data_IF_260500091345
#
_entry.id   IF_260500091345
#
_cell.length_a   1.000
_cell.length_b   1.000
_cell.length_c   1.000
_cell.angle_alpha   90.00
_cell.angle_beta   90.00
_cell.angle_gamma   90.00
#
_symmetry.space_group_name_H-M   'P 1'
#
loop_
_entity.id
_entity.type
_entity.pdbx_description
1 polymer ?
#
# COMPACT_ATOMS: atom_id res chain seq x y z
N UNK A 1 2.16 -22.80 7.64
CA UNK A 1 3.73 -22.93 6.98
C UNK A 1 3.48 -24.08 5.76
N UNK A 2 3.61 -22.66 5.02
CA UNK A 2 3.23 -23.34 3.39
C UNK A 2 4.80 -22.37 2.85
N UNK A 3 5.72 -22.78 2.46
CA UNK A 3 7.20 -22.80 1.82
C UNK A 3 6.47 -22.91 0.74
N UNK A 4 6.97 -21.56 -0.40
CA UNK A 4 7.08 -21.39 -1.58
C UNK A 4 8.12 -21.63 -1.94
N UNK A 5 8.69 -22.96 -2.69
CA UNK A 5 9.27 -23.21 -3.37
C UNK A 5 10.00 -22.57 -4.39
N UNK A 6 10.92 -21.78 -4.10
CA UNK A 6 11.76 -20.89 -5.32
C UNK A 6 12.06 -21.81 -6.39
N UNK A 7 11.23 -22.22 -7.33
CA UNK A 7 11.73 -23.02 -8.91
C UNK A 7 12.48 -22.29 -9.35
N UNK A 8 14.09 -22.41 -9.46
CA UNK A 8 14.94 -21.98 -10.42
C UNK A 8 14.21 -22.17 -11.93
N UNK A 9 13.97 -20.94 -12.10
CA UNK A 9 13.57 -20.79 -13.91
C UNK A 9 14.93 -20.14 -14.57
N UNK A 10 15.43 -21.29 -15.27
CA UNK A 10 16.44 -20.88 -16.19
C UNK A 10 16.56 -19.75 -17.19
N UNK A 11 17.64 -19.31 -17.65
CA UNK A 11 17.23 -18.06 -18.86
C UNK A 11 16.66 -18.93 -20.30
N UNK A 12 15.33 -17.93 -20.31
CA UNK A 12 14.64 -18.29 -21.54
C UNK A 12 13.12 -18.62 -21.34
N UNK A 13 12.60 -18.59 -19.85
CA UNK A 13 11.04 -18.55 -20.22
C UNK A 13 10.72 -17.38 -19.04
N UNK A 14 10.70 -16.14 -19.53
CA UNK A 14 10.49 -15.06 -18.85
C UNK A 14 9.09 -14.82 -18.55
N UNK A 15 8.11 -14.64 -19.86
CA UNK A 15 6.80 -13.95 -20.45
C UNK A 15 5.44 -15.14 -19.82
N UNK A 16 5.95 -16.24 -19.25
CA UNK A 16 4.83 -17.39 -18.60
C UNK A 16 5.20 -17.34 -17.21
N UNK A 17 6.43 -17.18 -16.59
CA UNK A 17 6.18 -17.37 -14.94
C UNK A 17 6.17 -16.36 -14.35
N UNK A 18 6.22 -15.13 -14.96
CA UNK A 18 5.77 -13.81 -14.42
C UNK A 18 4.77 -13.25 -14.42
N UNK A 19 3.68 -14.07 -15.55
CA UNK A 19 2.34 -13.83 -14.93
C UNK A 19 1.50 -14.43 -14.39
N UNK A 20 1.64 -15.64 -13.82
CA UNK A 20 1.34 -16.61 -12.73
C UNK A 20 1.84 -16.11 -11.44
N UNK A 21 3.23 -15.25 -11.12
CA UNK A 21 4.10 -15.06 -10.02
C UNK A 21 3.66 -13.61 -9.80
N UNK A 22 2.98 -12.45 -10.52
CA UNK A 22 2.18 -11.08 -10.79
C UNK A 22 0.84 -11.67 -10.21
N UNK A 23 0.08 -12.82 -9.96
CA UNK A 23 -1.07 -13.01 -9.68
C UNK A 23 -1.38 -13.68 -8.13
N UNK A 24 -0.19 -14.08 -7.42
CA UNK A 24 0.11 -14.52 -6.18
C UNK A 24 0.99 -14.04 -5.00
N UNK A 25 1.44 -12.71 -5.76
CA UNK A 25 2.14 -11.85 -4.88
C UNK A 25 1.22 -11.35 -3.24
N UNK A 26 2.14 -11.49 -2.03
CA UNK A 26 1.20 -10.87 -1.65
C UNK A 26 0.90 -9.24 -1.25
N UNK A 27 1.74 -8.34 -1.90
CA UNK A 27 1.31 -7.22 -2.15
C UNK A 27 0.10 -6.99 -3.01
N UNK A 28 -0.05 -7.36 -4.18
CA UNK A 28 -1.20 -7.84 -5.41
C UNK A 28 -2.69 -8.23 -4.75
N UNK A 29 -2.54 -9.62 -3.88
CA UNK A 29 -3.39 -10.11 -3.37
C UNK A 29 -4.31 -8.50 -2.07
N UNK A 30 -3.33 -7.86 -1.12
CA UNK A 30 -3.92 -7.15 -0.14
C UNK A 30 -4.61 -5.90 -1.02
N UNK A 31 -3.83 -5.40 -2.27
CA UNK A 31 -4.20 -4.69 -3.22
C UNK A 31 -5.78 -4.78 -3.53
N UNK A 32 -5.97 -5.98 -3.93
CA UNK A 32 -7.43 -6.52 -4.76
C UNK A 32 -8.41 -6.08 -3.69
N UNK A 33 -7.76 -6.77 -2.15
CA UNK A 33 -8.85 -7.40 -1.52
C UNK A 33 -9.24 -5.37 -0.40
N UNK A 34 -8.26 -4.61 -0.67
CA UNK A 34 -8.36 -3.07 -0.62
C UNK A 34 -9.37 -2.44 -1.60
N UNK A 35 -9.31 -2.81 -2.80
CA UNK A 35 -10.08 -2.12 -3.97
C UNK A 35 -11.29 -2.85 -3.93
N UNK A 36 -11.80 -4.44 -3.51
CA UNK A 36 -12.83 -4.88 -3.11
C UNK A 36 -13.59 -3.83 -2.08
N UNK A 37 -12.72 -3.94 -0.78
CA UNK A 37 -13.53 -3.04 0.27
C UNK A 37 -14.11 -1.80 -0.20
N UNK A 38 -13.13 -1.42 -0.71
CA UNK A 38 -13.53 0.33 -1.21
C UNK A 38 -14.93 0.32 -1.99
N UNK A 39 -14.88 -0.63 -2.93
CA UNK A 39 -15.76 -0.84 -3.70
C UNK A 39 -17.44 -1.41 -2.55
N UNK A 40 -17.07 -2.12 -1.79
CA UNK A 40 -18.30 -2.83 -1.05
C UNK A 40 -19.05 -1.41 0.12
N UNK A 41 -17.60 -0.20 0.10
CA UNK A 41 -18.08 1.08 0.98
C UNK A 41 -18.85 1.68 0.11
N UNK A 42 -18.58 1.91 -0.89
CA UNK A 42 -18.23 3.00 -2.03
C UNK A 42 -17.89 4.29 -2.20
N UNK A 43 -16.90 3.87 -1.33
CA UNK A 43 -15.71 4.93 -2.36
C UNK A 43 -14.27 4.54 -2.74
N UNK A 44 -13.28 5.46 -3.49
CA UNK A 44 -12.53 5.43 -4.03
C UNK A 44 -11.65 4.44 -2.84
N UNK A 45 -10.63 3.88 -3.38
CA UNK A 45 -9.62 3.51 -3.13
C UNK A 45 -8.33 4.36 -2.09
N UNK A 46 -8.67 5.64 -3.02
CA UNK A 46 -7.58 7.02 -2.09
C UNK A 46 -8.73 7.41 -0.94
N UNK A 47 -9.87 7.51 -1.07
CA UNK A 47 -10.58 8.38 -0.14
C UNK A 47 -10.70 7.18 1.11
N UNK A 48 -10.39 5.93 0.91
CA UNK A 48 -10.83 4.63 2.17
C UNK A 48 -9.35 4.62 2.51
N UNK A 49 -8.20 5.08 2.16
CA UNK A 49 -7.00 5.34 2.34
C UNK A 49 -6.82 6.10 3.32
N UNK A 50 -6.80 7.73 2.53
CA UNK A 50 -6.73 9.05 3.66
C UNK A 50 -8.24 8.67 4.72
N UNK A 51 -8.90 8.68 4.74
CA UNK A 51 -9.74 8.63 5.60
C UNK A 51 -9.53 7.27 6.83
N UNK A 52 -8.38 6.23 6.22
CA UNK A 52 -8.02 5.41 7.48
C UNK A 52 -7.05 6.32 8.19
N UNK A 53 -5.88 7.21 7.34
CA UNK A 53 -5.08 8.11 7.91
C UNK A 53 -5.71 9.12 9.00
N UNK A 54 -6.68 9.10 8.32
CA UNK A 54 -7.42 10.78 9.90
C UNK A 54 -7.81 10.08 10.50
N UNK A 55 -8.22 8.73 10.62
CA UNK A 55 -8.93 7.93 11.75
C UNK A 55 -7.54 7.57 12.44
N UNK A 56 -6.15 7.72 12.64
CA UNK A 56 -5.45 7.48 13.23
C UNK A 56 -5.27 8.69 14.83
N UNK A 57 -6.02 9.42 14.90
CA UNK A 57 -5.86 10.12 15.63
C UNK A 57 -5.99 12.13 15.20
N UNK A 58 -7.03 12.72 15.79
CA UNK A 58 -7.03 14.19 15.61
C UNK A 58 -5.75 15.09 14.96
N UNK A 59 -4.93 14.63 15.55
CA UNK A 59 -3.33 15.33 15.40
C UNK A 59 -3.16 15.17 13.88
N UNK A 60 -3.58 14.51 13.50
CA UNK A 60 -2.53 13.80 12.10
C UNK A 60 -3.34 14.33 11.06
N UNK A 61 -2.82 15.36 9.99
CA UNK A 61 -2.90 15.70 8.72
C UNK A 61 -2.24 15.32 7.53
N UNK A 62 -2.76 14.55 6.70
CA UNK A 62 -2.22 13.93 5.69
C UNK A 62 -2.14 14.83 4.32
N UNK A 63 -0.94 15.35 4.20
CA UNK A 63 -0.47 15.87 2.63
C UNK A 63 -0.38 15.51 1.35
N UNK A 64 -1.51 14.83 0.84
CA UNK A 64 -1.45 14.27 -0.46
C UNK A 64 -1.03 15.07 -1.36
N UNK A 65 0.21 14.84 -2.04
CA UNK A 65 0.42 15.96 -2.89
C UNK A 65 -0.18 15.40 -4.33
N UNK A 66 -1.06 16.20 -5.48
CA UNK A 66 -1.04 15.71 -6.86
C UNK A 66 -1.27 17.16 -7.63
N UNK A 67 -1.12 16.58 -8.96
CA UNK A 67 -1.23 17.51 -10.10
C UNK A 67 -2.42 17.70 -11.03
N UNK A 68 -3.34 16.65 -10.62
CA UNK A 68 -4.54 16.87 -11.12
C UNK A 68 -5.47 16.99 -10.01
N UNK A 69 -6.40 18.06 -11.21
CA UNK A 69 -7.92 18.68 -10.32
C UNK A 69 -8.85 17.45 -10.05
N UNK A 70 -8.73 16.74 -10.42
CA UNK A 70 -10.16 15.77 -10.20
C UNK A 70 -9.34 14.34 -8.90
N UNK A 71 -8.53 14.50 -9.25
CA UNK A 71 -7.26 13.68 -7.56
C UNK A 71 -7.48 14.85 -6.34
N UNK A 72 -7.02 16.30 -6.63
CA UNK A 72 -7.18 17.39 -5.24
C UNK A 72 -8.59 16.99 -4.78
N UNK A 73 -9.66 17.10 -5.88
CA UNK A 73 -11.28 17.09 -5.27
C UNK A 73 -11.79 15.75 -5.18
N UNK A 74 -11.24 14.20 -4.87
CA UNK A 74 -11.01 13.29 -4.49
C UNK A 74 -10.83 13.18 -3.41
N UNK A 75 -9.24 13.75 -3.00
CA UNK A 75 -8.60 13.58 -1.71
C UNK A 75 -9.33 14.59 -0.63
N UNK A 76 -9.76 15.73 -1.22
CA UNK A 76 -10.72 16.35 -0.42
C UNK A 76 -11.69 15.76 0.35
N UNK A 77 -13.05 15.17 -0.48
CA UNK A 77 -13.87 14.62 -0.25
C UNK A 77 -13.34 13.29 0.87
N UNK A 78 -12.41 12.59 1.21
CA UNK A 78 -12.09 12.27 1.90
C UNK A 78 -12.30 12.28 3.35
N UNK A 79 -11.93 13.61 3.96
CA UNK A 79 -12.19 14.20 4.71
C UNK A 79 -13.15 14.62 5.55
N UNK A 80 -14.46 14.37 4.57
CA UNK A 80 -15.86 14.04 5.30
C UNK A 80 -16.24 12.96 5.41
N UNK A 81 -15.26 11.59 5.25
CA UNK A 81 -15.58 10.30 5.14
C UNK A 81 -15.62 9.96 6.55
N UNK A 82 -16.32 8.91 7.11
CA UNK A 82 -15.63 8.95 9.32
C UNK A 82 -16.00 7.27 8.91
N UNK A 83 -15.00 6.54 8.84
CA UNK A 83 -14.77 5.12 9.05
C UNK A 83 -15.16 5.30 10.26
N UNK A 84 -15.95 3.91 10.41
CA UNK A 84 -16.61 2.89 11.71
C UNK A 84 -14.94 2.09 12.03
N UNK A 85 -14.93 2.75 13.24
CA UNK A 85 -13.64 1.43 13.87
C UNK A 85 -13.63 0.12 13.36
N UNK A 86 -14.58 -0.90 12.62
CA UNK A 86 -14.56 -2.07 12.27
C UNK A 86 -14.09 -1.52 10.83
N UNK A 87 -13.75 -0.85 10.03
CA UNK A 87 -13.55 -0.57 8.79
C UNK A 87 -12.41 0.00 8.75
N UNK A 88 -11.36 0.58 9.79
CA UNK A 88 -10.44 0.88 10.52
C UNK A 88 -9.45 -0.22 10.36
N UNK A 89 -10.01 -1.18 11.26
CA UNK A 89 -9.44 -2.91 11.38
C UNK A 89 -9.41 -3.14 10.47
N UNK A 90 -10.25 -3.58 9.86
CA UNK A 90 -10.01 -4.47 8.09
C UNK A 90 -8.84 -3.52 7.38
N UNK A 91 -9.08 -2.36 7.26
CA UNK A 91 -7.58 -1.85 6.19
C UNK A 91 -6.60 -1.97 6.38
N UNK A 92 -6.35 -2.11 8.21
CA UNK A 92 -5.29 -2.34 9.18
C UNK A 92 -4.63 -3.73 9.00
N UNK A 93 -5.81 -4.89 8.73
CA UNK A 93 -5.90 -6.44 8.47
C UNK A 93 -5.19 -6.71 6.97
N UNK A 94 -5.73 -5.68 6.12
CA UNK A 94 -5.12 -6.19 4.71
C UNK A 94 -3.86 -5.98 4.75
N UNK A 95 -3.04 -4.96 5.19
CA UNK A 95 -1.71 -4.90 4.86
C UNK A 95 -0.85 -5.26 5.80
N UNK A 96 -1.46 -5.74 7.02
CA UNK A 96 -0.07 -6.45 8.28
C UNK A 96 0.71 -7.34 7.43
N UNK A 97 1.98 -7.31 8.02
CA UNK A 97 2.77 -7.97 7.52
C UNK A 97 3.08 -7.81 6.02
N UNK A 98 1.96 -7.47 4.96
CA UNK A 98 2.52 -7.67 3.85
C UNK A 98 3.35 -6.48 2.97
N UNK A 99 3.36 -5.69 3.43
CA UNK A 99 4.86 -4.71 3.23
C UNK A 99 6.01 -4.78 3.81
N UNK A 100 6.77 -4.71 3.41
CA UNK A 100 8.22 -4.74 4.35
C UNK A 100 9.46 -4.34 3.20
N UNK A 101 10.48 -3.93 3.50
CA UNK A 101 11.46 -3.34 2.62
C UNK A 101 12.06 -1.69 2.63
N UNK A 102 13.09 -1.38 1.90
CA UNK A 102 13.47 -0.05 1.70
C UNK A 102 12.29 0.84 1.04
N UNK A 103 11.96 1.76 1.30
CA UNK A 103 10.90 2.90 0.27
C UNK A 103 12.04 3.02 -0.76
N UNK A 104 13.23 3.17 -1.05
CA UNK A 104 14.04 3.57 -2.07
C UNK A 104 15.15 2.10 -2.50
N UNK A 105 15.40 1.83 -3.61
CA UNK A 105 16.33 1.43 -4.17
C UNK A 105 17.88 1.77 -3.37
N UNK A 106 18.51 0.92 -2.83
CA UNK A 106 19.98 1.11 -2.27
C UNK A 106 20.63 2.26 -3.00
N UNK A 107 20.75 2.27 -4.32
CA UNK A 107 21.85 3.19 -5.05
C UNK A 107 20.91 4.37 -4.38
N UNK A 108 19.81 4.86 -4.55
CA UNK A 108 19.26 6.45 -4.58
C UNK A 108 18.91 6.55 -2.83
N UNK A 109 19.09 5.61 -2.20
CA UNK A 109 18.79 5.45 -0.60
C UNK A 109 20.46 6.54 -0.29
N UNK A 110 21.37 5.76 -0.96
CA UNK A 110 22.91 6.39 -0.50
C UNK A 110 23.20 7.86 -0.55
N UNK A 111 22.03 8.64 -1.68
CA UNK A 111 21.95 9.96 -1.81
C UNK A 111 20.92 10.54 -0.80
N UNK A 112 20.20 10.00 -0.10
CA UNK A 112 19.19 10.30 1.15
C UNK A 112 19.87 10.34 2.29
N UNK A 113 20.40 11.93 3.13
CA UNK A 113 21.26 11.35 3.87
C UNK A 113 19.77 12.26 5.48
N UNK A 114 18.80 12.57 4.88
CA UNK A 114 17.76 12.99 5.59
C UNK A 114 16.38 12.01 5.93
N UNK A 115 16.52 10.82 5.36
CA UNK A 115 15.57 9.66 5.87
C UNK A 115 15.90 8.81 6.24
N UNK A 116 17.15 8.67 7.10
CA UNK A 116 17.58 7.55 7.45
C UNK A 116 17.36 7.94 9.40
N UNK A 117 16.27 6.59 9.91
CA UNK A 117 15.33 6.86 11.30
C UNK A 117 16.11 5.96 12.06
N UNK A 118 16.77 6.11 13.29
CA UNK A 118 17.13 5.39 14.35
C UNK A 118 16.54 4.39 13.97
N UNK A 119 16.98 2.71 14.09
CA UNK A 119 16.11 1.61 14.25
C UNK A 119 15.71 0.95 13.00
N UNK A 120 15.57 2.06 12.03
CA UNK A 120 15.14 1.11 11.19
C UNK A 120 16.08 0.12 9.56
N UNK A 121 15.98 -0.78 9.86
CA UNK A 121 17.01 -2.11 8.80
C UNK A 121 16.69 -1.42 7.63
N UNK A 122 17.91 -0.40 6.96
CA UNK A 122 18.14 0.09 5.65
C UNK A 122 18.40 -1.70 4.46
N UNK A 123 16.98 -1.76 3.58
CA UNK A 123 17.00 -2.95 3.30
C UNK A 123 18.62 -2.89 2.24
#
# INVERSE_FOLDING_TARGET
>A
MATAQVASCGYGHFHHCSREYHSIHPLVVAVRAFEALAAELGYTPAQIALGWVLARGEYVVPIPGTRSIAHLEEDIAAASIVLEPAVVDRVSAIFDGTIRGARYAAAMQAQIDTEILPGEELA
#
